data_IF_632468284879
#
_entry.id   IF_632468284879
#
_cell.length_a   1.000
_cell.length_b   1.000
_cell.length_c   1.000
_cell.angle_alpha   90.00
_cell.angle_beta   90.00
_cell.angle_gamma   90.00
#
_symmetry.space_group_name_H-M   'P 1'
#
loop_
_entity.id
_entity.type
_entity.pdbx_description
1 polymer ?
#
# COMPACT_ATOMS: atom_id res chain seq x y z
N UNK A 1 -43.58 25.11 23.63
CA UNK A 1 -42.78 23.89 23.51
C UNK A 1 -41.38 24.56 22.96
N UNK A 2 -40.16 25.31 23.84
CA UNK A 2 -39.04 25.66 23.58
C UNK A 2 -38.01 25.09 23.72
N UNK A 3 -37.53 24.33 24.43
CA UNK A 3 -36.47 23.95 25.07
C UNK A 3 -35.40 22.75 24.81
N UNK A 4 -35.01 22.57 23.78
CA UNK A 4 -34.27 21.38 23.44
C UNK A 4 -32.82 21.57 22.74
N UNK A 5 -32.75 23.03 21.65
CA UNK A 5 -32.04 23.36 21.01
C UNK A 5 -30.35 23.63 21.75
N UNK A 6 -30.29 24.07 22.84
CA UNK A 6 -29.37 24.40 24.11
C UNK A 6 -28.48 22.97 24.88
N UNK A 7 -29.18 22.21 24.85
CA UNK A 7 -28.53 20.77 25.47
C UNK A 7 -28.00 20.25 24.90
N UNK A 8 -27.85 20.95 23.66
CA UNK A 8 -27.31 20.24 22.28
C UNK A 8 -26.21 20.38 22.13
N UNK A 9 -25.92 21.95 21.80
CA UNK A 9 -24.99 22.30 21.73
C UNK A 9 -23.88 22.48 22.46
N UNK A 10 -24.29 22.20 23.98
CA UNK A 10 -23.40 21.46 25.48
C UNK A 10 -22.09 20.55 25.29
N UNK A 11 -23.24 19.86 24.20
CA UNK A 11 -22.28 18.01 24.26
C UNK A 11 -21.93 18.23 23.14
N UNK A 12 -21.65 18.52 21.66
CA UNK A 12 -21.16 18.85 21.17
C UNK A 12 -19.64 19.59 20.94
N UNK A 13 -19.34 20.41 21.77
CA UNK A 13 -18.39 21.30 22.48
C UNK A 13 -17.56 20.68 23.87
N UNK A 14 -18.66 19.86 24.34
CA UNK A 14 -17.50 18.94 25.11
C UNK A 14 -16.28 17.89 24.08
N UNK A 15 -17.76 16.94 23.81
CA UNK A 15 -17.18 15.96 22.86
C UNK A 15 -15.79 16.48 21.68
N UNK A 16 -15.76 17.79 20.98
CA UNK A 16 -14.56 17.87 20.20
C UNK A 16 -13.57 18.70 21.08
N UNK A 17 -13.71 19.09 22.45
CA UNK A 17 -12.67 19.11 23.85
C UNK A 17 -11.51 18.14 24.10
N UNK A 18 -12.40 16.90 24.35
CA UNK A 18 -12.24 15.76 24.39
C UNK A 18 -10.75 15.70 23.44
N UNK A 19 -11.64 15.34 22.24
CA UNK A 19 -10.86 14.30 21.03
C UNK A 19 -9.45 15.54 20.73
N UNK A 20 -9.40 16.66 21.00
CA UNK A 20 -8.22 17.63 20.85
C UNK A 20 -7.40 17.31 21.73
N UNK A 21 -8.11 16.87 23.13
CA UNK A 21 -6.88 17.09 23.82
C UNK A 21 -6.25 15.77 24.08
N UNK A 22 -6.77 14.58 23.42
CA UNK A 22 -6.43 13.05 23.27
C UNK A 22 -5.74 13.39 21.77
N UNK A 23 -5.42 14.23 20.70
CA UNK A 23 -4.55 14.46 19.93
C UNK A 23 -3.24 15.38 20.23
N UNK A 24 -3.89 15.93 21.20
CA UNK A 24 -2.27 16.99 21.99
C UNK A 24 -1.81 16.17 22.89
N UNK A 25 -2.08 15.08 23.62
CA UNK A 25 -1.53 13.66 24.25
C UNK A 25 -0.86 12.72 23.81
N UNK A 26 -1.33 12.30 21.93
CA UNK A 26 -0.69 11.52 21.41
C UNK A 26 0.31 12.38 21.00
N UNK A 27 0.01 13.75 20.13
CA UNK A 27 1.84 14.61 19.85
C UNK A 27 2.85 14.64 20.77
N UNK A 28 2.52 14.83 22.01
CA UNK A 28 2.91 15.02 23.35
C UNK A 28 4.11 13.55 23.53
N UNK A 29 3.25 12.51 23.38
CA UNK A 29 3.79 11.36 23.49
C UNK A 29 4.84 10.79 22.34
N UNK A 30 4.72 11.32 20.72
CA UNK A 30 5.42 11.22 20.23
C UNK A 30 6.57 12.08 19.75
N UNK A 31 6.41 13.07 20.47
CA UNK A 31 7.62 13.97 20.57
C UNK A 31 8.39 13.80 21.74
N UNK A 32 8.14 13.11 22.89
CA UNK A 32 9.22 12.36 23.86
C UNK A 32 9.93 11.23 22.66
N UNK A 33 9.28 10.51 22.32
CA UNK A 33 9.77 9.15 21.43
C UNK A 33 10.88 9.31 20.40
N UNK A 34 10.91 10.84 19.87
CA UNK A 34 11.35 11.39 18.70
C UNK A 34 12.79 11.85 19.46
N UNK A 35 12.76 12.69 21.07
CA UNK A 35 13.96 13.05 21.52
C UNK A 35 15.08 11.69 22.53
N UNK A 36 14.17 10.92 22.71
CA UNK A 36 14.44 9.85 22.79
C UNK A 36 15.78 8.76 21.76
N UNK A 37 14.92 8.80 20.47
CA UNK A 37 15.63 8.70 19.48
C UNK A 37 16.55 9.17 19.19
N UNK A 38 16.74 10.38 18.90
CA UNK A 38 17.85 11.56 18.82
C UNK A 38 18.63 10.93 20.04
N UNK A 39 18.31 10.98 21.03
CA UNK A 39 19.47 10.96 22.07
C UNK A 39 20.47 8.98 21.77
N UNK A 40 19.73 8.40 21.89
CA UNK A 40 20.17 7.40 21.01
C UNK A 40 21.22 7.14 19.65
N UNK A 41 20.88 7.74 18.62
CA UNK A 41 21.49 7.79 17.58
C UNK A 41 23.17 8.92 18.12
N UNK A 42 22.65 9.82 18.89
CA UNK A 42 23.81 10.92 19.27
C UNK A 42 24.78 9.61 20.07
N UNK A 43 24.14 8.89 20.97
CA UNK A 43 25.12 8.03 21.69
C UNK A 43 26.02 6.99 20.95
N UNK A 44 24.94 6.67 19.73
CA UNK A 44 26.03 5.79 18.52
C UNK A 44 27.02 6.53 17.93
N UNK A 45 26.41 7.81 17.22
CA UNK A 45 27.63 8.36 16.83
C UNK A 45 28.73 8.92 17.61
N UNK A 46 28.63 8.90 19.10
CA UNK A 46 29.60 9.04 19.82
C UNK A 46 30.56 7.59 19.80
N UNK A 47 30.09 6.49 19.79
CA UNK A 47 30.85 5.05 20.14
C UNK A 47 31.64 4.83 19.20
N UNK A 48 30.79 5.60 17.88
CA UNK A 48 31.70 5.50 16.61
C UNK A 48 32.74 6.29 16.47
N UNK A 49 32.64 7.22 16.71
CA UNK A 49 34.05 8.41 16.52
C UNK A 49 35.15 7.69 18.06
N UNK A 50 35.02 7.32 19.00
CA UNK A 50 36.01 6.39 20.10
C UNK A 50 36.27 5.27 19.75
N UNK A 51 35.98 4.54 19.06
CA UNK A 51 36.63 3.66 17.84
C UNK A 51 37.45 3.62 17.30
N UNK A 52 37.77 4.64 16.51
CA UNK A 52 38.67 5.39 16.11
C UNK A 52 40.00 6.00 16.52
N UNK A 53 40.54 5.75 17.55
CA UNK A 53 41.64 6.36 17.96
C UNK A 53 42.70 5.37 18.45
N UNK A 54 42.36 3.98 17.85
CA UNK A 54 43.73 3.45 18.31
C UNK A 54 44.22 2.19 17.04
N UNK A 55 44.52 2.74 16.24
CA UNK A 55 45.72 2.38 15.27
C UNK A 55 46.61 2.96 15.49
N UNK A 56 47.74 3.22 15.61
CA UNK A 56 49.17 3.44 15.56
C UNK A 56 50.08 2.56 16.28
N UNK A 57 50.83 1.91 15.81
CA UNK A 57 52.03 1.87 15.57
C UNK A 57 52.61 0.07 15.01
N UNK A 58 53.61 0.20 13.96
CA UNK A 58 54.71 -0.28 13.76
C UNK A 58 54.28 -1.90 13.08
N UNK A 59 55.62 -2.06 12.62
CA UNK A 59 56.12 -2.29 11.15
C UNK A 59 56.13 -3.09 10.24
N UNK A 60 56.90 -2.90 9.28
CA UNK A 60 57.10 -3.57 8.01
C UNK A 60 58.32 -5.12 8.21
N UNK A 61 57.51 -6.10 7.33
CA UNK A 61 59.00 -7.28 6.62
C UNK A 61 57.94 -7.79 5.72
N UNK A 62 58.55 -7.99 4.33
CA UNK A 62 59.47 -8.47 3.60
C UNK A 62 58.99 -9.79 3.30
N UNK A 63 58.86 -9.95 2.07
CA UNK A 63 59.14 -11.92 1.13
C UNK A 63 58.29 -11.50 0.22
N UNK A 64 58.76 -11.17 -1.28
CA UNK A 64 59.45 -12.23 -1.39
C UNK A 64 58.66 -13.34 -2.76
N UNK A 65 58.74 -13.08 -4.08
CA UNK A 65 58.71 -14.27 -5.08
C UNK A 65 57.82 -15.41 -5.06
N UNK A 66 57.06 -15.47 -6.06
CA UNK A 66 56.60 -16.25 -7.20
C UNK A 66 55.50 -15.75 -8.14
N UNK A 67 56.00 -15.51 -9.43
CA UNK A 67 56.51 -16.30 -10.92
C UNK A 67 55.83 -18.05 -11.15
N UNK A 68 55.36 -17.95 -12.11
CA UNK A 68 54.71 -18.98 -13.07
C UNK A 68 53.37 -18.86 -13.36
N UNK A 69 52.88 -18.40 -14.33
CA UNK A 69 52.59 -19.24 -15.53
C UNK A 69 51.24 -20.05 -14.88
N UNK A 70 50.03 -19.72 -16.64
CA UNK A 70 49.97 -20.73 -17.41
C UNK A 70 48.45 -20.39 -18.11
N UNK A 71 48.28 -19.95 -19.29
CA UNK A 71 47.99 -20.65 -20.43
C UNK A 71 46.15 -21.82 -20.11
N UNK A 72 45.47 -21.01 -21.08
CA UNK A 72 43.95 -21.48 -20.84
C UNK A 72 43.16 -21.01 -21.65
N UNK A 73 43.34 -20.90 -23.40
CA UNK A 73 42.55 -20.63 -24.46
C UNK A 73 41.43 -21.62 -24.50
N UNK A 74 40.46 -22.00 -24.37
CA UNK A 74 39.47 -22.82 -24.95
C UNK A 74 37.94 -22.48 -25.60
N UNK A 75 38.54 -22.18 -26.87
CA UNK A 75 37.27 -22.18 -27.74
C UNK A 75 36.48 -23.70 -28.23
N UNK A 76 34.70 -23.78 -27.96
CA UNK A 76 34.03 -23.98 -28.85
C UNK A 76 33.08 -23.19 -29.12
N UNK A 77 32.84 -23.14 -30.59
CA UNK A 77 32.19 -24.17 -31.24
C UNK A 77 30.98 -24.63 -30.67
N UNK A 78 29.76 -24.84 -31.21
CA UNK A 78 29.21 -24.66 -32.96
C UNK A 78 27.83 -24.42 -32.64
N UNK A 79 27.20 -23.70 -33.90
CA UNK A 79 25.88 -24.80 -34.48
C UNK A 79 24.85 -25.32 -33.52
N UNK A 80 23.48 -24.66 -33.46
CA UNK A 80 22.19 -24.99 -34.09
C UNK A 80 20.79 -24.09 -34.30
N UNK A 81 20.51 -23.60 -35.40
CA UNK A 81 20.00 -23.76 -36.16
C UNK A 81 18.45 -24.42 -35.36
N UNK A 82 17.39 -23.36 -35.63
CA UNK A 82 15.97 -23.42 -35.26
C UNK A 82 15.12 -22.67 -36.05
N UNK A 83 14.72 -22.62 -37.15
CA UNK A 83 13.82 -21.78 -37.93
C UNK A 83 12.56 -22.52 -37.74
N UNK A 84 11.55 -21.76 -37.20
CA UNK A 84 9.84 -22.46 -36.93
C UNK A 84 9.34 -20.95 -36.75
N UNK A 85 8.67 -20.96 -38.51
CA UNK A 85 7.51 -19.98 -38.77
C UNK A 85 6.27 -20.34 -38.52
N UNK A 86 5.79 -20.10 -37.89
CA UNK A 86 3.79 -20.47 -37.16
C UNK A 86 3.54 -19.50 -37.54
N UNK A 87 2.81 -18.84 -38.91
CA UNK A 87 2.18 -17.95 -38.99
C UNK A 87 0.70 -18.39 -38.19
N UNK A 88 0.15 -17.54 -37.56
CA UNK A 88 -1.09 -17.63 -37.20
C UNK A 88 -1.33 -16.50 -37.23
N UNK A 89 -2.39 -15.96 -38.08
CA UNK A 89 -3.09 -14.67 -38.88
C UNK A 89 -4.28 -15.21 -37.43
N UNK A 90 -4.76 -14.57 -36.44
CA UNK A 90 -5.93 -14.12 -35.97
C UNK A 90 -6.11 -12.67 -36.47
N UNK A 91 -7.00 -12.90 -37.29
CA UNK A 91 -7.93 -11.91 -37.66
C UNK A 91 -8.96 -11.59 -36.40
N UNK A 92 -8.57 -10.96 -35.44
CA UNK A 92 -9.68 -10.37 -34.90
C UNK A 92 -9.97 -9.09 -34.96
N UNK A 93 -10.93 -8.89 -36.39
CA UNK A 93 -12.26 -7.96 -36.84
C UNK A 93 -11.82 -7.21 -35.45
N UNK A 94 -11.50 -5.77 -36.03
CA UNK A 94 -12.06 -4.92 -35.32
C UNK A 94 -13.79 -4.27 -34.84
N UNK A 95 -14.32 -4.38 -33.96
CA UNK A 95 -15.58 -3.95 -34.16
C UNK A 95 -15.69 -2.25 -34.54
N UNK A 96 -15.83 -2.10 -36.01
CA UNK A 96 -16.05 -0.77 -36.32
C UNK A 96 -17.21 0.20 -35.11
N UNK A 97 -16.31 1.42 -35.14
CA UNK A 97 -16.68 2.67 -34.45
C UNK A 97 -17.81 3.21 -35.01
N UNK A 98 -18.95 2.71 -33.94
CA UNK A 98 -20.12 2.83 -33.98
C UNK A 98 -20.15 4.07 -32.92
N UNK A 99 -19.77 5.30 -33.76
CA UNK A 99 -20.08 6.38 -32.51
C UNK A 99 -21.80 6.52 -31.77
N UNK A 100 -21.89 6.08 -31.27
CA UNK A 100 -23.10 6.58 -30.64
C UNK A 100 -22.08 6.71 -29.10
N UNK A 101 -22.19 8.20 -29.17
CA UNK A 101 -21.91 8.81 -27.83
C UNK A 101 -23.11 8.74 -27.05
N UNK A 102 -23.69 7.57 -26.82
CA UNK A 102 -24.72 7.76 -25.18
C UNK A 102 -23.51 7.95 -24.28
N UNK A 103 -24.22 9.93 -24.64
CA UNK A 103 -23.03 10.59 -22.79
C UNK A 103 -24.40 9.36 -21.65
N UNK A 104 -23.63 8.55 -21.29
CA UNK A 104 -23.74 7.94 -20.07
C UNK A 104 -23.66 8.72 -18.46
N UNK A 105 -25.12 9.73 -18.47
CA UNK A 105 -25.24 10.58 -17.67
C UNK A 105 -24.33 9.90 -16.28
N UNK A 106 -23.68 10.70 -15.33
CA UNK A 106 -23.78 10.12 -14.06
C UNK A 106 -24.97 9.54 -13.23
N UNK A 107 -24.82 8.64 -12.39
CA UNK A 107 -25.94 8.05 -11.68
C UNK A 107 -25.72 8.63 -9.85
N UNK A 108 -26.49 8.99 -9.34
CA UNK A 108 -26.71 8.37 -7.77
C UNK A 108 -26.55 7.52 -6.87
N UNK A 109 -25.70 6.31 -6.21
CA UNK A 109 -25.62 5.65 -5.76
C UNK A 109 -25.82 5.51 -3.80
N UNK A 110 -26.93 5.33 -3.54
CA UNK A 110 -27.02 5.28 -1.57
C UNK A 110 -25.99 4.50 -0.74
N UNK A 111 -25.31 4.66 -0.31
CA UNK A 111 -24.51 3.82 0.29
C UNK A 111 -24.42 3.59 1.73
N UNK A 112 -24.98 2.35 2.21
CA UNK A 112 -25.36 1.85 3.56
C UNK A 112 -24.95 1.41 4.54
N UNK A 113 -24.30 1.46 5.92
CA UNK A 113 -23.42 0.60 6.30
C UNK A 113 -24.64 0.29 7.16
N UNK A 114 -24.43 -2.02 7.18
CA UNK A 114 -24.98 -2.48 7.85
C UNK A 114 -24.77 -2.71 9.71
N UNK A 115 -23.60 -1.95 9.73
CA UNK A 115 -23.33 -1.82 11.06
C UNK A 115 -23.37 -0.18 11.59
N UNK A 116 -24.04 0.49 11.17
CA UNK A 116 -24.20 1.92 10.87
C UNK A 116 -25.77 2.32 10.69
N UNK A 117 -26.64 1.99 10.56
CA UNK A 117 -27.53 1.85 9.60
C UNK A 117 -28.48 3.03 9.41
N UNK A 118 -28.12 4.23 10.78
CA UNK A 118 -28.54 5.62 10.40
C UNK A 118 -27.58 6.71 9.93
N UNK A 119 -26.60 6.16 9.39
CA UNK A 119 -26.16 7.02 7.84
C UNK A 119 -25.86 6.37 6.53
N UNK A 120 -26.63 6.97 5.71
CA UNK A 120 -26.61 6.73 4.23
C UNK A 120 -25.63 7.97 3.67
N UNK A 121 -24.54 7.05 2.70
CA UNK A 121 -23.57 8.01 2.08
C UNK A 121 -24.23 8.21 0.23
N UNK A 122 -23.99 9.29 0.11
CA UNK A 122 -24.29 9.62 -1.43
C UNK A 122 -22.73 9.42 -2.31
N UNK A 123 -23.17 8.42 -3.12
CA UNK A 123 -21.98 8.86 -4.33
C UNK A 123 -22.36 8.40 -5.73
N UNK A 124 -21.78 9.52 -6.64
CA UNK A 124 -22.07 9.38 -8.02
C UNK A 124 -21.01 8.99 -8.84
N UNK A 125 -21.85 7.91 -9.39
CA UNK A 125 -21.20 7.07 -9.83
C UNK A 125 -21.02 6.79 -11.87
N UNK A 126 -20.17 6.27 -12.48
CA UNK A 126 -20.61 6.06 -13.74
C UNK A 126 -21.41 4.46 -14.11
N UNK A 127 -22.18 4.79 -14.84
CA UNK A 127 -23.07 3.36 -15.34
C UNK A 127 -22.21 2.28 -15.52
N UNK A 128 -21.07 2.64 -16.24
CA UNK A 128 -20.06 1.38 -16.45
C UNK A 128 -19.09 1.57 -16.08
N UNK A 129 -19.02 2.06 -14.76
CA UNK A 129 -17.64 1.50 -13.24
C UNK A 129 -18.25 0.47 -12.99
N UNK A 130 -16.87 -0.09 -12.87
CA UNK A 130 -16.56 -2.02 -12.23
C UNK A 130 -16.79 -1.35 -10.42
N UNK A 131 -17.31 -2.23 -10.28
CA UNK A 131 -18.17 -1.92 -8.49
C UNK A 131 -16.71 -2.37 -7.65
N UNK A 132 -15.49 -3.26 -8.25
CA UNK A 132 -14.14 -2.88 -7.30
C UNK A 132 -13.53 -1.01 -7.22
N UNK A 133 -13.96 -0.40 -8.11
CA UNK A 133 -13.78 1.00 -8.33
C UNK A 133 -14.56 1.74 -6.74
N UNK A 134 -15.95 1.79 -6.67
CA UNK A 134 -16.74 1.71 -5.91
C UNK A 134 -16.13 0.94 -4.43
N UNK A 135 -15.74 0.14 -4.32
CA UNK A 135 -14.72 -0.55 -3.27
C UNK A 135 -13.50 -0.15 -2.56
N UNK A 136 -13.11 0.60 -3.83
CA UNK A 136 -11.79 1.26 -3.19
C UNK A 136 -11.66 2.54 -2.86
N UNK A 137 -12.72 3.60 -3.24
CA UNK A 137 -13.48 4.61 -2.55
C UNK A 137 -13.78 4.28 -1.07
N UNK A 138 -14.26 3.45 -1.16
CA UNK A 138 -15.32 3.21 0.23
C UNK A 138 -13.69 2.56 0.97
N UNK A 139 -13.16 1.86 0.98
CA UNK A 139 -11.67 1.55 1.56
C UNK A 139 -11.11 2.71 1.93
N UNK A 140 -11.07 3.46 1.25
CA UNK A 140 -9.69 4.57 1.26
C UNK A 140 -10.48 5.67 2.67
N UNK A 141 -12.23 6.03 2.23
CA UNK A 141 -12.96 6.48 2.67
C UNK A 141 -12.90 6.43 4.24
N UNK A 142 -13.05 4.86 4.51
CA UNK A 142 -13.78 4.08 5.51
C UNK A 142 -12.22 4.08 6.49
N UNK A 143 -11.15 3.60 5.95
CA UNK A 143 -10.07 2.88 6.76
C UNK A 143 -10.47 1.54 6.71
N UNK A 144 -10.93 0.36 6.21
CA UNK A 144 -11.43 -0.62 6.23
C UNK A 144 -10.84 -1.47 5.51
N UNK A 145 -9.88 -2.69 5.99
CA UNK A 145 -10.11 -3.97 4.58
C UNK A 145 -11.07 -4.52 3.36
N UNK A 146 -10.44 -4.17 1.81
CA UNK A 146 -10.67 -4.24 1.01
C UNK A 146 -11.17 -5.80 0.57
N UNK A 147 -11.15 -6.80 1.46
CA UNK A 147 -11.38 -7.98 1.50
C UNK A 147 -12.64 -8.67 2.29
N UNK A 148 -13.16 -7.55 3.87
CA UNK A 148 -13.92 -7.28 4.33
C UNK A 148 -15.01 -6.51 3.97
N UNK A 149 -15.22 -6.06 2.81
CA UNK A 149 -16.80 -5.78 2.43
C UNK A 149 -17.43 -6.42 1.20
N UNK A 150 -18.37 -6.54 1.64
CA UNK A 150 -19.34 -7.12 0.46
C UNK A 150 -20.29 -5.71 0.51
N UNK A 151 -20.99 -5.97 -1.06
CA UNK A 151 -21.50 -5.21 -1.41
C UNK A 151 -23.14 -5.71 -1.97
N UNK A 152 -24.42 -5.38 -1.49
CA UNK A 152 -25.53 -6.18 -1.78
C UNK A 152 -26.51 -5.01 -2.19
N UNK A 153 -27.38 -5.60 -2.99
CA UNK A 153 -28.91 -4.48 -3.06
C UNK A 153 -29.86 -5.72 -3.06
N UNK A 154 -31.26 -5.05 -2.79
CA UNK A 154 -32.33 -6.16 -2.73
C UNK A 154 -32.38 -6.97 -2.15
N UNK A 155 -31.13 -7.81 -1.04
CA UNK A 155 -30.79 -8.78 -0.52
C UNK A 155 -29.79 -9.67 -1.78
N UNK A 156 -29.42 -9.18 -2.80
CA UNK A 156 -28.90 -9.97 -4.07
C UNK A 156 -26.91 -9.38 -3.69
N UNK A 157 -25.88 -9.87 -3.18
CA UNK A 157 -24.56 -9.81 -3.53
C UNK A 157 -24.59 -9.35 -4.65
N UNK A 158 -23.59 -7.95 -4.65
CA UNK A 158 -23.36 -7.45 -5.87
C UNK A 158 -21.36 -8.52 -6.43
N UNK A 159 -21.25 -8.62 -7.74
CA UNK A 159 -19.93 -8.93 -7.99
C UNK A 159 -19.32 -7.50 -7.81
N UNK A 160 -17.91 -7.44 -7.38
CA UNK A 160 -17.03 -6.65 -7.87
C UNK A 160 -16.48 -6.41 -9.17
N UNK A 161 -16.20 -7.24 -9.69
CA UNK A 161 -16.14 -7.69 -11.31
C UNK A 161 -16.24 -6.81 -12.58
N UNK A 162 -17.82 -7.04 -11.96
CA UNK A 162 -19.45 -6.57 -13.06
C UNK A 162 -19.31 -4.70 -12.78
N UNK A 163 -19.58 -4.01 -13.82
CA UNK A 163 -19.99 -2.82 -13.63
C UNK A 163 -21.48 -2.50 -13.38
N UNK A 164 -21.96 -1.40 -12.62
CA UNK A 164 -23.25 -0.64 -11.71
C UNK A 164 -24.54 -1.33 -12.65
N UNK A 165 -24.02 -1.31 -14.41
CA UNK A 165 -25.79 -2.24 -15.40
C UNK A 165 -25.46 -3.62 -15.29
N UNK A 166 -24.09 -4.26 -15.18
CA UNK A 166 -24.39 -5.57 -14.98
C UNK A 166 -24.83 -6.33 -13.99
N UNK A 167 -24.57 -5.54 -12.95
CA UNK A 167 -24.98 -5.46 -11.51
C UNK A 167 -26.78 -5.07 -11.29
N UNK A 168 -26.96 -5.16 -12.45
CA UNK A 168 -28.38 -4.40 -12.47
C UNK A 168 -28.77 -3.51 -11.74
N UNK A 169 -27.76 -2.59 -11.19
CA UNK A 169 -27.41 -1.70 -10.48
C UNK A 169 -28.27 -0.33 -11.25
N UNK A 170 -29.28 0.81 -10.88
CA UNK A 170 -29.97 1.77 -11.14
C UNK A 170 -29.85 2.98 -10.46
N UNK A 171 -29.96 4.03 -11.44
CA UNK A 171 -29.72 5.66 -10.63
C UNK A 171 -30.58 5.72 -9.14
N UNK A 172 -30.21 6.13 -7.93
CA UNK A 172 -31.23 5.52 -7.19
C UNK A 172 -30.81 4.88 -5.66
N UNK A 173 -30.15 3.90 -6.30
CA UNK A 173 -30.27 2.46 -5.69
C UNK A 173 -29.81 2.64 -4.23
N UNK A 174 -29.95 2.36 -3.02
CA UNK A 174 -29.45 1.41 -2.08
C UNK A 174 -28.33 0.74 -2.22
N UNK A 175 -27.36 0.45 -1.88
CA UNK A 175 -25.98 -0.58 -1.88
C UNK A 175 -25.77 -0.48 -0.43
N UNK A 176 -26.47 -1.55 0.10
CA UNK A 176 -25.99 -1.77 1.96
C UNK A 176 -24.22 -2.63 1.51
N UNK A 177 -23.53 -2.22 2.46
CA UNK A 177 -22.13 -2.35 2.47
C UNK A 177 -22.15 -3.69 3.86
N UNK A 178 -22.17 -4.71 4.25
CA UNK A 178 -21.47 -5.67 4.71
C UNK A 178 -20.40 -5.73 5.25
N UNK A 179 -19.96 -5.86 6.35
CA UNK A 179 -18.47 -6.63 7.15
C UNK A 179 -18.55 -8.14 7.03
N UNK A 180 -18.24 -8.62 6.32
CA UNK A 180 -17.98 -10.01 6.21
C UNK A 180 -16.62 -10.28 7.15
N UNK A 181 -17.23 -10.68 8.52
CA UNK A 181 -16.18 -11.16 9.65
C UNK A 181 -15.62 -12.48 9.10
N UNK A 182 -15.28 -12.88 8.30
CA UNK A 182 -14.07 -14.37 8.34
C UNK A 182 -13.34 -15.21 9.46
N UNK A 183 -14.92 -14.83 10.60
CA UNK A 183 -14.56 -15.92 11.89
C UNK A 183 -14.44 -17.16 12.02
N UNK A 184 -13.88 -17.45 12.14
CA UNK A 184 -14.04 -18.98 12.18
C UNK A 184 -15.36 -19.94 11.38
N UNK A 185 -15.37 -20.10 10.46
CA UNK A 185 -16.22 -20.93 9.67
C UNK A 185 -16.33 -22.14 10.22
N UNK A 186 -18.06 -22.52 10.33
CA UNK A 186 -18.03 -23.90 10.93
C UNK A 186 -17.86 -24.66 9.35
N UNK A 187 -17.58 -25.74 9.80
CA UNK A 187 -16.79 -27.00 8.72
C UNK A 187 -18.20 -27.27 8.19
N UNK A 188 -18.69 -26.58 6.98
CA UNK A 188 -19.25 -27.41 5.83
C UNK A 188 -18.62 -27.90 4.88
N UNK A 189 -18.20 -29.16 5.11
CA UNK A 189 -17.75 -30.00 4.32
C UNK A 189 -18.46 -30.38 2.54
N UNK A 190 -18.10 -29.12 1.30
CA UNK A 190 -18.37 -29.55 0.10
C UNK A 190 -17.44 -29.04 -0.47
N UNK A 191 -17.24 -30.00 -1.48
CA UNK A 191 -16.83 -29.10 -2.78
C UNK A 191 -15.26 -28.51 -2.88
N UNK A 192 -14.31 -27.71 -2.18
CA UNK A 192 -12.83 -27.46 -2.08
C UNK A 192 -12.41 -28.46 -2.10
N UNK A 193 -12.28 -28.82 -3.09
CA UNK A 193 -10.09 -29.14 -3.38
C UNK A 193 -9.53 -29.30 -2.65
N UNK A 194 -9.34 -29.99 -1.22
CA UNK A 194 -8.56 -29.68 0.04
C UNK A 194 -7.01 -29.02 -0.65
N UNK A 195 -6.71 -27.90 -1.06
CA UNK A 195 -5.28 -27.41 -1.18
C UNK A 195 -4.58 -28.29 -0.55
N UNK A 196 -4.09 -29.64 -1.36
CA UNK A 196 -2.48 -30.11 -0.30
C UNK A 196 -1.58 -28.96 -0.44
N UNK A 197 -0.65 -29.15 0.75
CA UNK A 197 0.65 -28.49 0.81
C UNK A 197 1.31 -28.11 -0.34
N UNK A 198 1.37 -28.98 -1.17
CA UNK A 198 2.36 -28.60 -2.55
C UNK A 198 1.66 -27.41 -3.09
N UNK A 199 0.40 -27.62 -3.29
CA UNK A 199 -0.44 -26.48 -4.34
C UNK A 199 -0.63 -24.92 -3.37
N UNK A 200 -0.45 -24.81 -2.21
CA UNK A 200 -0.38 -24.18 -1.13
C UNK A 200 0.90 -23.49 -1.47
N UNK A 201 1.79 -24.17 -1.20
CA UNK A 201 3.68 -23.51 -1.28
C UNK A 201 3.21 -23.29 -2.71
N UNK A 202 2.98 -23.82 -3.53
CA UNK A 202 3.21 -23.03 -5.05
C UNK A 202 2.24 -21.94 -5.39
N UNK A 203 1.16 -21.50 -4.66
CA UNK A 203 0.48 -20.61 -4.84
C UNK A 203 1.74 -19.17 -3.63
N UNK A 204 1.84 -19.35 -3.07
CA UNK A 204 2.62 -18.56 -2.37
C UNK A 204 3.89 -18.10 -2.93
N UNK A 205 4.62 -19.57 -3.56
CA UNK A 205 5.74 -19.42 -4.20
C UNK A 205 5.79 -18.06 -5.25
N UNK A 206 3.98 -18.20 -5.93
CA UNK A 206 3.94 -17.00 -7.03
C UNK A 206 3.71 -15.78 -7.06
N UNK A 207 3.01 -15.87 -5.64
CA UNK A 207 2.50 -14.61 -5.44
C UNK A 207 3.79 -13.95 -4.95
N UNK A 208 4.88 -14.67 -4.03
CA UNK A 208 6.15 -13.88 -3.45
C UNK A 208 7.11 -13.11 -4.64
N UNK A 209 7.25 -14.14 -5.72
CA UNK A 209 7.65 -13.92 -6.96
C UNK A 209 7.11 -12.62 -7.69
N UNK A 210 5.61 -12.40 -7.79
CA UNK A 210 5.28 -11.40 -8.61
C UNK A 210 5.42 -9.99 -7.56
N UNK A 211 5.43 -10.06 -6.48
CA UNK A 211 5.65 -9.46 -5.48
C UNK A 211 6.73 -8.77 -5.18
N UNK A 212 8.31 -9.61 -5.22
CA UNK A 212 9.35 -8.61 -5.80
C UNK A 212 9.37 -8.61 -6.99
N UNK A 213 8.89 -9.01 -7.94
CA UNK A 213 9.26 -8.63 -9.16
C UNK A 213 8.41 -7.10 -9.20
N UNK A 214 7.50 -6.88 -8.73
CA UNK A 214 6.72 -5.57 -9.12
C UNK A 214 7.59 -4.38 -7.51
N UNK A 215 8.32 -4.99 -6.65
CA UNK A 215 9.06 -4.40 -6.40
C UNK A 215 10.59 -3.69 -6.52
N UNK A 216 11.21 -5.00 -7.46
CA UNK A 216 12.31 -4.91 -8.38
C UNK A 216 12.01 -3.78 -9.07
N UNK A 217 10.69 -3.60 -10.12
CA UNK A 217 10.92 -2.79 -10.87
C UNK A 217 10.72 -1.40 -10.79
N UNK A 218 10.13 -0.92 -9.74
CA UNK A 218 11.09 0.74 -9.10
C UNK A 218 11.59 0.60 -7.47
N UNK A 219 12.93 0.21 -7.55
CA UNK A 219 13.46 0.43 -6.73
C UNK A 219 13.63 1.54 -5.68
N UNK A 220 13.86 1.77 -4.49
CA UNK A 220 13.75 2.98 -3.52
C UNK A 220 12.96 4.70 -4.01
N UNK A 221 12.10 4.39 -4.19
CA UNK A 221 10.97 6.14 -3.92
C UNK A 221 10.93 6.40 -2.99
N UNK A 222 11.80 6.84 -1.72
CA UNK A 222 12.31 7.72 -0.60
C UNK A 222 11.93 8.78 -1.46
N UNK A 223 12.48 9.18 -2.19
CA UNK A 223 13.05 10.56 -2.82
C UNK A 223 11.64 11.66 -3.30
N UNK A 224 10.65 10.86 -3.61
CA UNK A 224 9.29 11.47 -4.10
C UNK A 224 8.88 12.29 -2.80
N UNK A 225 9.04 11.26 -1.30
CA UNK A 225 8.49 11.93 -0.18
C UNK A 225 9.24 13.53 -0.02
N UNK A 226 10.85 13.24 -0.17
CA UNK A 226 11.62 14.44 -0.22
C UNK A 226 10.80 15.63 -1.09
N UNK A 227 11.07 15.35 -2.35
CA UNK A 227 10.41 16.05 -3.37
C UNK A 227 8.83 16.82 -2.98
N UNK A 228 7.92 15.94 -2.59
CA UNK A 228 6.84 16.66 -2.48
C UNK A 228 6.64 17.44 -1.25
N UNK A 229 7.72 16.90 -0.39
CA UNK A 229 8.46 18.26 1.07
C UNK A 229 9.11 19.60 0.31
N UNK A 230 9.29 19.47 -0.85
CA UNK A 230 10.79 20.17 -1.18
C UNK A 230 9.44 21.28 -2.23
N UNK A 231 8.54 20.97 -2.38
CA UNK A 231 7.91 21.52 -3.53
C UNK A 231 6.81 22.14 -2.76
N UNK A 232 6.24 21.73 -1.23
CA UNK A 232 5.34 22.35 -0.77
C UNK A 232 6.25 23.29 0.54
N UNK A 233 7.42 23.43 0.22
CA UNK A 233 8.37 24.11 1.81
C UNK A 233 8.37 25.35 0.62
N UNK A 234 8.72 25.18 -0.84
CA UNK A 234 8.73 26.25 -1.57
C UNK A 234 7.72 27.11 -1.74
N UNK A 235 6.48 26.93 -1.73
CA UNK A 235 5.39 27.41 -1.93
C UNK A 235 4.87 28.23 -0.79
N UNK A 236 5.74 27.57 1.03
CA UNK A 236 4.96 28.20 2.15
C UNK A 236 6.38 29.72 2.15
N UNK A 237 7.11 29.62 1.47
CA UNK A 237 8.33 30.45 1.79
C UNK A 237 7.86 31.66 1.10
N UNK A 238 7.32 31.03 -0.48
CA UNK A 238 6.53 32.24 -1.39
C UNK A 238 5.20 32.63 -0.70
N UNK A 239 4.54 32.46 0.27
CA UNK A 239 3.73 32.86 0.86
C UNK A 239 4.09 33.78 2.00
N UNK A 240 5.18 33.74 2.55
CA UNK A 240 5.71 34.69 3.54
C UNK A 240 6.24 36.02 2.78
N UNK A 241 6.60 35.93 1.60
CA UNK A 241 7.15 36.97 0.74
C UNK A 241 6.26 37.86 -0.13
N UNK A 242 5.03 36.66 -1.04
CA UNK A 242 4.10 37.54 -1.61
C UNK A 242 2.62 36.57 -1.36
N UNK A 243 2.19 37.08 -0.04
CA UNK A 243 0.60 35.94 0.25
C UNK A 243 -0.48 36.22 -0.91
N UNK A 244 -0.78 37.52 -1.60
CA UNK A 244 -1.53 37.46 -2.17
C UNK A 244 -1.30 36.66 -3.58
N UNK A 245 0.24 37.00 -4.09
CA UNK A 245 0.41 36.79 -5.70
C UNK A 245 0.84 35.27 -6.03
N UNK A 246 1.47 34.44 -4.56
CA UNK A 246 1.78 33.27 -5.23
C UNK A 246 1.18 32.03 -6.19
N UNK A 247 -0.36 32.29 -5.70
CA UNK A 247 -1.26 31.27 -6.40
C UNK A 247 -1.32 31.68 -7.99
N UNK A 248 -1.81 32.92 -8.17
CA UNK A 248 -1.03 33.59 -9.15
C UNK A 248 0.07 33.27 -10.38
N UNK A 249 1.07 33.35 -9.60
CA UNK A 249 2.46 33.11 -10.19
C UNK A 249 2.51 32.26 -10.37
N UNK A 250 1.86 31.06 -9.67
CA UNK A 250 2.05 29.43 -9.97
C UNK A 250 1.30 29.01 -11.18
N UNK A 251 -0.05 29.70 -11.73
CA UNK A 251 -0.95 29.65 -12.70
C UNK A 251 -0.17 29.55 -14.21
N UNK A 252 0.54 30.32 -14.63
CA UNK A 252 1.60 30.29 -15.73
C UNK A 252 2.26 29.18 -15.76
N UNK A 253 2.93 28.22 -14.91
CA UNK A 253 3.29 27.30 -14.58
C UNK A 253 2.62 26.05 -14.71
N UNK A 254 1.47 25.77 -15.07
CA UNK A 254 0.93 24.79 -14.88
C UNK A 254 0.47 24.10 -16.21
N UNK A 255 0.23 23.06 -16.45
CA UNK A 255 0.15 22.37 -17.92
C UNK A 255 -1.50 23.25 -18.31
N UNK A 256 -2.22 22.97 -19.68
CA UNK A 256 -2.78 23.63 -20.17
C UNK A 256 -4.37 22.50 -19.78
N UNK A 257 -3.85 21.18 -19.46
CA UNK A 257 -4.70 20.27 -18.86
C UNK A 257 -5.06 20.18 -17.34
N UNK A 258 -4.36 20.73 -16.20
CA UNK A 258 -3.97 21.01 -14.90
C UNK A 258 -4.82 22.17 -14.58
N UNK A 259 -4.72 23.11 -15.56
CA UNK A 259 -5.67 24.36 -16.15
C UNK A 259 -6.91 24.15 -16.56
N UNK A 260 -7.63 23.24 -17.24
CA UNK A 260 -8.84 22.94 -17.77
C UNK A 260 -9.44 22.26 -16.33
N UNK A 261 -8.81 21.36 -15.64
CA UNK A 261 -9.08 20.72 -14.14
C UNK A 261 -9.33 21.69 -13.44
N UNK A 262 -8.59 22.65 -12.97
CA UNK A 262 -9.00 23.46 -12.04
C UNK A 262 -10.16 24.09 -12.17
N UNK A 263 -10.90 24.18 -13.89
CA UNK A 263 -11.45 24.89 -13.67
C UNK A 263 -13.18 24.33 -13.86
N UNK A 264 -13.17 23.18 -14.19
CA UNK A 264 -14.04 21.85 -14.52
C UNK A 264 -14.37 21.20 -12.98
N UNK A 265 -13.30 20.88 -12.68
CA UNK A 265 -13.58 20.05 -10.95
C UNK A 265 -13.60 20.80 -9.79
N UNK A 266 -13.01 22.26 -9.68
CA UNK A 266 -12.67 22.95 -8.68
C UNK A 266 -14.22 24.09 -8.62
N UNK A 267 -14.54 24.59 -9.74
CA UNK A 267 -15.70 25.96 -9.73
C UNK A 267 -16.54 25.32 -9.94
N UNK A 268 -17.09 23.98 -10.62
CA UNK A 268 -18.09 23.30 -11.27
C UNK A 268 -18.42 21.99 -9.47
N UNK A 269 -17.81 22.37 -8.70
CA UNK A 269 -17.81 21.61 -7.07
C UNK A 269 -19.17 21.88 -6.60
N UNK A 270 -19.75 21.07 -6.06
CA UNK A 270 -21.08 21.41 -4.85
C UNK A 270 -20.50 21.63 -3.62
N UNK A 271 -19.42 21.34 -3.38
CA UNK A 271 -18.89 21.95 -1.43
C UNK A 271 -19.22 23.22 -2.12
N UNK A 272 -19.17 23.99 -0.84
CA UNK A 272 -19.53 25.34 -0.59
C UNK A 272 -18.15 25.30 0.38
N UNK A 273 -17.60 24.55 0.73
CA UNK A 273 -16.86 24.42 1.89
C UNK A 273 -15.19 24.59 1.21
N UNK A 274 -14.26 25.85 1.55
CA UNK A 274 -13.49 26.18 0.86
C UNK A 274 -12.34 24.95 1.21
N UNK A 275 -12.16 25.01 2.30
CA UNK A 275 -11.07 23.73 2.66
C UNK A 275 -11.51 22.36 1.64
N UNK A 276 -12.44 22.14 1.75
CA UNK A 276 -12.53 20.99 0.75
C UNK A 276 -12.14 21.71 -0.68
N UNK A 277 -13.08 22.68 -1.34
CA UNK A 277 -11.90 23.31 -3.05
C UNK A 277 -10.59 23.36 -2.62
N UNK A 278 -10.13 23.74 -1.38
CA UNK A 278 -8.43 23.80 -1.52
C UNK A 278 -7.68 22.46 -1.63
N UNK A 279 -8.21 21.46 -1.28
CA UNK A 279 -7.87 20.08 -0.83
C UNK A 279 -8.06 19.73 -2.42
N UNK A 280 -8.96 19.81 -3.43
CA UNK A 280 -9.55 19.20 -4.74
C UNK A 280 -8.36 20.30 -5.75
N UNK A 281 -8.25 21.67 -5.27
CA UNK A 281 -6.84 22.36 -6.05
C UNK A 281 -5.62 21.66 -5.97
N UNK A 282 -5.15 21.41 -4.49
CA UNK A 282 -4.02 20.43 -3.80
C UNK A 282 -3.54 19.47 -4.94
N UNK A 283 -4.92 18.29 -4.67
CA UNK A 283 -5.12 17.18 -5.23
C UNK A 283 -5.01 17.28 -7.11
N UNK A 284 -5.17 18.32 -7.71
CA UNK A 284 -5.17 18.71 -8.77
C UNK A 284 -3.61 19.13 -9.57
N UNK A 285 -2.71 20.19 -8.78
CA UNK A 285 -1.79 20.66 -8.94
C UNK A 285 -0.78 19.65 -8.63
N UNK A 286 -0.91 18.89 -7.83
CA UNK A 286 0.15 17.99 -7.31
C UNK A 286 0.29 16.62 -7.55
N UNK A 287 -1.35 16.37 -8.87
CA UNK A 287 -1.31 15.20 -9.01
C UNK A 287 -0.19 14.00 -9.58
N UNK A 288 0.45 14.07 -9.87
CA UNK A 288 1.54 13.27 -10.57
C UNK A 288 2.44 13.32 -8.64
N UNK A 289 2.56 14.35 -8.27
CA UNK A 289 3.49 13.56 -6.54
C UNK A 289 2.10 12.85 -5.99
N UNK A 290 1.10 12.64 -6.04
CA UNK A 290 0.09 12.12 -5.03
C UNK A 290 0.12 10.83 -5.84
N UNK A 291 0.35 10.72 -7.02
CA UNK A 291 -0.03 9.27 -7.25
C UNK A 291 1.77 8.27 -7.03
N UNK A 292 2.55 9.23 -7.33
CA UNK A 292 3.61 8.88 -6.85
C UNK A 292 3.87 8.38 -5.31
N UNK A 293 3.05 8.91 -4.35
CA UNK A 293 2.94 8.70 -2.90
C UNK A 293 2.21 7.54 -2.64
N UNK A 294 1.15 7.53 -3.61
CA UNK A 294 0.03 6.65 -3.26
C UNK A 294 0.52 5.15 -3.58
N UNK A 295 1.39 5.08 -4.94
CA UNK A 295 2.45 4.15 -5.40
C UNK A 295 3.58 4.14 -4.40
N UNK A 296 4.35 4.48 -3.44
CA UNK A 296 4.81 4.32 -2.29
C UNK A 296 4.39 3.61 -0.96
N UNK A 297 2.96 4.28 -0.90
CA UNK A 297 1.87 3.61 -0.11
C UNK A 297 1.95 2.08 -0.38
N UNK A 298 1.41 1.87 -1.39
CA UNK A 298 1.13 0.96 -2.62
C UNK A 298 2.36 -0.69 -1.95
N UNK A 299 3.22 -0.32 -2.50
CA UNK A 299 4.60 -0.75 -2.29
C UNK A 299 5.17 -0.90 -0.66
N UNK A 300 4.69 -0.68 -0.08
CA UNK A 300 4.76 -0.65 1.74
C UNK A 300 3.61 -1.43 1.92
N UNK A 301 2.80 -1.43 1.48
CA UNK A 301 1.86 -2.82 1.91
C UNK A 301 2.42 -4.45 1.15
N UNK A 302 2.63 -4.11 0.08
CA UNK A 302 3.09 -4.68 -0.56
C UNK A 302 4.23 -5.80 0.00
N UNK A 303 5.22 -4.93 0.42
CA UNK A 303 6.23 -5.52 1.50
C UNK A 303 5.75 -6.11 2.75
N UNK A 304 4.84 -5.55 2.91
CA UNK A 304 4.65 -6.16 4.28
C UNK A 304 3.57 -7.34 4.48
N UNK A 305 2.82 -7.36 3.04
CA UNK A 305 2.23 -8.73 2.58
C UNK A 305 3.15 -9.68 2.08
N UNK A 306 4.53 -9.14 1.43
CA UNK A 306 5.31 -10.22 0.92
C UNK A 306 6.47 -11.04 2.70
N UNK A 307 6.12 -10.60 3.41
CA UNK A 307 6.97 -10.72 4.77
C UNK A 307 5.84 -11.71 5.22
N UNK A 308 5.01 -11.77 5.61
CA UNK A 308 3.91 -12.57 5.83
C UNK A 308 4.03 -13.81 5.14
N UNK A 309 3.53 -13.67 3.75
CA UNK A 309 3.70 -14.73 3.02
C UNK A 309 5.16 -15.46 2.64
N UNK A 310 6.18 -14.57 2.87
CA UNK A 310 7.56 -15.73 3.46
C UNK A 310 7.40 -16.16 4.50
N UNK A 311 7.05 -16.04 5.35
CA UNK A 311 7.26 -15.99 6.81
C UNK A 311 5.82 -17.75 6.84
N UNK A 312 4.88 -16.97 6.10
CA UNK A 312 3.95 -18.38 6.00
C UNK A 312 4.24 -19.79 5.02
N UNK A 313 5.22 -19.05 3.69
CA UNK A 313 5.58 -20.45 3.42
C UNK A 313 6.84 -21.00 4.06
N UNK A 314 7.48 -20.07 4.94
CA UNK A 314 8.37 -21.03 5.52
C UNK A 314 8.03 -21.46 6.94
N UNK A 315 7.21 -21.01 7.89
CA UNK A 315 6.15 -22.45 8.51
C UNK A 315 5.41 -23.22 7.77
N UNK A 316 4.91 -22.98 6.70
CA UNK A 316 4.26 -24.27 5.88
C UNK A 316 4.98 -25.52 5.30
N UNK A 317 6.54 -24.75 5.24
CA UNK A 317 7.50 -25.77 4.83
C UNK A 317 8.11 -26.80 5.35
N UNK A 318 8.20 -25.92 7.48
CA UNK A 318 8.91 -26.55 7.97
C UNK A 318 8.17 -27.45 9.19
N UNK A 319 6.71 -26.97 9.21
CA UNK A 319 5.93 -27.40 10.35
C UNK A 319 4.39 -27.47 9.72
N UNK A 320 4.57 -27.65 7.73
CA UNK A 320 3.04 -28.14 7.48
C UNK A 320 2.79 -29.56 7.17
N UNK A 321 1.58 -30.08 7.43
CA UNK A 321 0.84 -31.27 7.49
C UNK A 321 0.62 -31.24 6.05
N UNK A 322 0.06 -33.32 5.82
CA UNK A 322 -0.42 -33.38 4.39
C UNK A 322 -1.88 -32.62 3.95
N UNK A 323 -2.08 -31.77 4.97
CA UNK A 323 -3.79 -31.35 4.88
C UNK A 323 -3.15 -29.21 4.41
N UNK A 324 -2.40 -29.05 4.08
CA UNK A 324 -1.53 -27.86 4.21
C UNK A 324 -1.86 -26.93 5.35
N UNK A 325 -1.84 -27.66 6.36
CA UNK A 325 -2.32 -27.20 8.10
C UNK A 325 -0.81 -26.76 8.81
N UNK A 326 -0.44 -25.76 9.28
CA UNK A 326 0.55 -25.66 9.95
C UNK A 326 0.31 -26.54 11.43
N UNK A 327 1.34 -27.36 11.52
CA UNK A 327 1.27 -27.92 12.93
C UNK A 327 1.75 -27.02 14.01
N UNK A 328 0.80 -26.28 15.02
CA UNK A 328 1.24 -25.26 15.80
C UNK A 328 1.61 -26.01 17.04
N UNK A 329 1.48 -27.45 17.06
CA UNK A 329 2.34 -27.98 18.48
C UNK A 329 3.64 -28.41 18.28
N UNK A 330 4.14 -28.34 17.19
CA UNK A 330 5.44 -29.08 16.72
C UNK A 330 6.32 -27.70 16.71
N UNK A 331 5.71 -26.96 16.70
CA UNK A 331 6.27 -24.95 16.15
C UNK A 331 6.37 -24.55 18.17
N UNK A 332 5.24 -24.69 18.97
CA UNK A 332 5.39 -24.63 19.66
C UNK A 332 6.59 -25.47 21.05
N UNK A 333 6.94 -26.58 20.63
CA UNK A 333 7.87 -27.34 21.32
C UNK A 333 9.08 -26.97 20.62
N UNK A 334 9.10 -26.63 19.61
CA UNK A 334 10.42 -25.91 18.99
C UNK A 334 10.71 -25.02 19.81
N UNK A 335 9.95 -24.35 19.48
CA UNK A 335 10.04 -22.63 20.65
C UNK A 335 10.57 -23.04 22.06
N UNK A 336 9.44 -23.75 22.59
CA UNK A 336 10.20 -24.03 24.02
C UNK A 336 11.63 -24.67 24.40
N UNK A 337 12.14 -25.61 23.36
CA UNK A 337 13.03 -26.00 22.93
C UNK A 337 14.28 -24.98 23.22
N UNK A 338 13.95 -24.23 22.56
CA UNK A 338 15.08 -22.76 21.88
C UNK A 338 14.98 -21.76 23.20
N UNK A 339 14.02 -21.65 23.78
CA UNK A 339 13.74 -20.71 25.14
C UNK A 339 14.64 -21.23 26.53
N UNK A 340 14.47 -22.95 26.54
CA UNK A 340 15.12 -23.39 27.42
C UNK A 340 16.46 -23.71 27.51
N UNK A 341 16.94 -23.73 25.86
CA UNK A 341 18.51 -24.04 26.07
C UNK A 341 19.26 -22.57 26.37
N UNK A 342 20.62 -22.46 27.27
CA UNK A 342 21.29 -21.36 27.76
C UNK A 342 21.61 -20.07 26.14
N UNK A 343 21.47 -18.91 26.16
CA UNK A 343 21.31 -18.33 25.48
C UNK A 343 22.86 -18.35 25.19
N UNK A 344 22.87 -18.40 23.93
CA UNK A 344 23.96 -18.27 23.06
C UNK A 344 24.39 -17.00 23.20
N UNK A 345 25.76 -16.86 23.72
CA UNK A 345 26.49 -15.32 24.34
C UNK A 345 26.36 -14.19 23.39
N UNK A 346 26.12 -14.24 22.67
CA UNK A 346 26.15 -12.93 21.39
C UNK A 346 24.97 -12.80 20.22
N UNK A 347 23.37 -11.73 20.99
CA UNK A 347 22.63 -11.94 20.52
C UNK A 347 22.50 -10.44 19.43
N UNK A 348 23.76 -10.67 18.75
CA UNK A 348 24.17 -9.85 17.56
C UNK A 348 24.79 -11.11 16.45
N UNK A 349 25.01 -12.16 16.52
CA UNK A 349 25.67 -12.87 16.02
C UNK A 349 24.70 -14.02 15.46
N UNK A 350 23.27 -13.39 14.76
CA UNK A 350 22.43 -13.96 13.88
C UNK A 350 23.02 -14.61 12.75
N UNK A 351 23.82 -15.26 12.48
CA UNK A 351 24.68 -15.75 11.23
C UNK A 351 23.57 -15.82 10.06
N UNK A 352 23.29 -15.06 9.13
CA UNK A 352 22.18 -14.47 7.89
C UNK A 352 23.40 -15.17 7.15
N UNK A 353 25.06 -14.84 7.28
CA UNK A 353 26.14 -15.90 6.37
C UNK A 353 25.86 -17.26 6.01
N UNK A 354 25.12 -18.05 7.20
CA UNK A 354 24.84 -19.09 6.56
C UNK A 354 23.22 -19.79 5.96
N UNK A 355 22.80 -18.56 5.49
CA UNK A 355 21.31 -18.17 4.44
C UNK A 355 21.84 -17.97 3.02
N UNK A 356 23.26 -17.40 3.23
CA UNK A 356 23.73 -16.67 1.90
C UNK A 356 23.01 -15.62 1.63
N UNK A 357 22.27 -14.66 2.59
CA UNK A 357 21.80 -13.31 2.33
C UNK A 357 22.34 -12.29 2.34
N UNK A 358 24.15 -12.26 2.75
CA UNK A 358 24.75 -11.05 2.49
C UNK A 358 24.37 -9.90 1.19
N UNK A 359 24.17 -9.17 1.09
CA UNK A 359 24.24 -8.25 -0.07
C UNK A 359 25.83 -7.72 0.08
#
# INVERSE_FOLDING_TARGET
>A
MASSSATKKVHWSHRLKEQMQSVMDENTFLKQKVDVLNGELNKLQLRSQSSSSNQAQNPSAGNDQNDEQDGGNDQNDEQDGGNDQNDAQDEDSDPSSGDESTDEGFMTVFIIRDFDINKSYEVVVKPSWRLKTLKSVIVQKWNVCVNDLVFSTGGRTLIPSLTFIDNSTKGNTCIHIGITIKGGGKRAQSGVTKKNKDMELKTLKEHISSSLLRLNAVPNRSGYIDATKNDVLVLVKSLETNPKGVITGLLPRLTKDTLRRLTSEVVSSSTTRASDRCKKVGDIIFHGRMEELDEVMFQKNLVCELVYDALHFCLLSEFGDIGGNISWGEFIDKITSVLSSPPEDDPNNINLEGLGLSS
#
